data_IF_017350848103
#
_entry.id   IF_017350848103
#
_cell.length_a   1.000
_cell.length_b   1.000
_cell.length_c   1.000
_cell.angle_alpha   90.00
_cell.angle_beta   90.00
_cell.angle_gamma   90.00
#
_symmetry.space_group_name_H-M   'P 1'
#
loop_
_entity.id
_entity.type
_entity.pdbx_description
1 polymer ?
#
# COMPACT_ATOMS: atom_id res chain seq x y z
N UNK A 1 -14.98 -5.70 -63.83
CA UNK A 1 -15.31 -6.49 -62.38
C UNK A 1 -14.67 -6.17 -60.81
N UNK A 2 -15.39 -5.28 -60.59
CA UNK A 2 -14.68 -4.87 -59.29
C UNK A 2 -15.76 -4.46 -58.03
N UNK A 3 -16.51 -5.73 -57.53
CA UNK A 3 -17.06 -5.17 -56.67
C UNK A 3 -17.28 -6.95 -55.77
N UNK A 4 -16.63 -6.93 -54.99
CA UNK A 4 -16.66 -8.20 -53.62
C UNK A 4 -15.77 -7.53 -52.85
N UNK A 5 -15.39 -6.52 -52.33
CA UNK A 5 -15.01 -6.46 -51.01
C UNK A 5 -15.26 -5.25 -50.17
N UNK A 6 -16.24 -4.52 -50.58
CA UNK A 6 -16.59 -3.96 -49.29
C UNK A 6 -17.96 -4.52 -48.40
N UNK A 7 -19.14 -5.50 -49.43
CA UNK A 7 -19.94 -6.34 -48.47
C UNK A 7 -19.32 -6.91 -47.50
N UNK A 8 -18.04 -7.40 -47.16
CA UNK A 8 -17.10 -8.07 -46.40
C UNK A 8 -17.15 -7.33 -45.04
N UNK A 9 -16.50 -5.95 -45.34
CA UNK A 9 -16.01 -5.38 -44.56
C UNK A 9 -16.99 -4.62 -43.99
N UNK A 10 -18.30 -4.42 -44.25
CA UNK A 10 -19.53 -3.66 -43.77
C UNK A 10 -19.95 -4.60 -42.94
N UNK A 11 -20.26 -6.06 -42.94
CA UNK A 11 -20.99 -6.99 -42.28
C UNK A 11 -19.97 -7.33 -41.14
N UNK A 12 -18.50 -7.46 -41.66
CA UNK A 12 -17.25 -7.50 -39.84
C UNK A 12 -17.62 -6.73 -39.25
N UNK A 13 -17.76 -4.98 -39.46
CA UNK A 13 -18.32 -3.75 -39.23
C UNK A 13 -19.46 -3.84 -37.87
N UNK A 14 -20.59 -4.00 -38.88
CA UNK A 14 -21.65 -4.56 -38.26
C UNK A 14 -22.20 -5.46 -37.00
N UNK A 15 -21.08 -6.87 -37.31
CA UNK A 15 -21.26 -8.16 -36.26
C UNK A 15 -20.19 -7.40 -35.30
N UNK A 16 -19.22 -6.46 -35.63
CA UNK A 16 -18.29 -6.31 -34.65
C UNK A 16 -19.00 -5.01 -33.52
N UNK A 17 -19.75 -4.13 -34.06
CA UNK A 17 -20.84 -2.88 -33.60
C UNK A 17 -22.12 -3.94 -32.60
N UNK A 18 -22.29 -4.43 -33.11
CA UNK A 18 -23.50 -5.67 -32.33
C UNK A 18 -22.86 -6.96 -31.30
N UNK A 19 -21.57 -7.50 -31.37
CA UNK A 19 -21.18 -8.00 -30.50
C UNK A 19 -20.67 -7.05 -29.17
N UNK A 20 -20.13 -5.68 -29.77
CA UNK A 20 -19.99 -4.62 -28.83
C UNK A 20 -20.96 -3.89 -27.97
N UNK A 21 -22.26 -3.49 -28.61
CA UNK A 21 -22.95 -3.82 -28.27
C UNK A 21 -23.76 -4.44 -27.22
N UNK A 22 -23.80 -5.78 -27.59
CA UNK A 22 -23.77 -6.68 -26.57
C UNK A 22 -23.27 -7.03 -25.21
N UNK A 23 -22.19 -6.73 -25.30
CA UNK A 23 -21.21 -6.81 -24.19
C UNK A 23 -21.06 -5.57 -23.25
N UNK A 24 -21.01 -4.36 -23.95
CA UNK A 24 -21.57 -2.77 -23.52
C UNK A 24 -22.88 -3.03 -22.45
N UNK A 25 -24.02 -3.71 -22.97
CA UNK A 25 -25.05 -3.88 -22.42
C UNK A 25 -25.03 -4.73 -21.23
N UNK A 26 -24.24 -5.52 -20.73
CA UNK A 26 -23.37 -6.37 -20.46
C UNK A 26 -23.10 -6.09 -18.83
N UNK A 27 -21.88 -5.33 -19.47
CA UNK A 27 -21.08 -4.69 -18.45
C UNK A 27 -21.92 -3.58 -17.87
N UNK A 28 -22.76 -2.81 -18.59
CA UNK A 28 -23.96 -1.44 -18.08
C UNK A 28 -24.83 -2.03 -17.23
N UNK A 29 -25.30 -2.85 -17.87
CA UNK A 29 -26.58 -3.84 -16.76
C UNK A 29 -25.79 -4.74 -15.70
N UNK A 30 -24.75 -4.90 -15.62
CA UNK A 30 -23.75 -5.42 -14.59
C UNK A 30 -23.37 -4.20 -13.32
N UNK A 31 -22.90 -2.71 -14.08
CA UNK A 31 -22.70 -1.96 -13.10
C UNK A 31 -24.34 -1.69 -12.26
N UNK A 32 -24.92 -1.09 -13.07
CA UNK A 32 -26.39 -0.77 -13.20
C UNK A 32 -27.19 -1.58 -11.87
N UNK A 33 -27.17 -3.38 -12.21
CA UNK A 33 -27.86 -4.30 -11.48
C UNK A 33 -27.11 -4.69 -10.02
N UNK A 34 -25.43 -4.33 -10.19
CA UNK A 34 -24.78 -4.43 -9.38
C UNK A 34 -25.02 -3.18 -7.84
N UNK A 35 -24.79 -2.31 -8.63
CA UNK A 35 -25.02 -0.96 -7.71
C UNK A 35 -26.16 -0.82 -7.13
N UNK A 36 -27.47 -1.09 -7.97
CA UNK A 36 -29.45 -1.48 -7.47
C UNK A 36 -29.15 -2.51 -6.39
N UNK A 37 -28.53 -3.91 -6.77
CA UNK A 37 -28.38 -4.93 -5.79
C UNK A 37 -27.75 -4.82 -4.32
N UNK A 38 -26.29 -4.21 -4.72
CA UNK A 38 -25.80 -3.87 -3.04
C UNK A 38 -25.77 -2.84 -1.99
N UNK A 39 -26.45 -1.71 -3.26
CA UNK A 39 -26.86 -0.39 -1.96
C UNK A 39 -28.37 -0.64 -1.24
N UNK A 40 -29.25 -1.64 -2.59
CA UNK A 40 -30.70 -1.89 -1.73
C UNK A 40 -30.67 -3.16 -0.81
N UNK A 41 -29.19 -3.64 -0.23
CA UNK A 41 -29.50 -5.19 0.23
C UNK A 41 -28.44 -4.86 1.80
N UNK A 42 -28.31 -3.90 1.64
CA UNK A 42 -27.42 -2.94 3.10
C UNK A 42 -26.28 -3.61 3.00
N UNK A 43 -25.56 -4.10 2.11
CA UNK A 43 -24.52 -4.83 1.94
C UNK A 43 -23.12 -3.95 2.08
N UNK A 44 -23.40 -2.36 1.76
CA UNK A 44 -22.97 -1.30 1.35
C UNK A 44 -22.25 -1.23 3.42
N UNK A 45 -23.04 -1.04 3.99
CA UNK A 45 -22.24 -1.17 5.17
C UNK A 45 -20.80 -1.98 5.83
N UNK A 46 -20.77 -3.44 4.67
CA UNK A 46 -19.53 -4.25 5.43
C UNK A 46 -18.62 -3.61 4.47
N UNK A 47 -18.93 -2.97 3.21
CA UNK A 47 -17.86 -2.60 2.45
C UNK A 47 -17.20 -1.22 2.93
N UNK A 48 -17.83 -0.20 3.78
CA UNK A 48 -17.15 0.83 4.80
C UNK A 48 -17.06 0.33 5.50
N UNK A 49 -17.15 -0.75 6.64
CA UNK A 49 -17.21 -0.67 8.13
C UNK A 49 -15.56 -1.77 8.19
N UNK A 50 -15.53 -2.44 7.47
CA UNK A 50 -14.17 -3.57 7.20
C UNK A 50 -12.80 -2.31 6.68
N UNK A 51 -13.11 -1.73 6.15
CA UNK A 51 -12.14 -0.72 5.83
C UNK A 51 -11.80 0.68 6.93
N UNK A 52 -12.41 1.04 7.21
CA UNK A 52 -12.90 2.39 8.04
C UNK A 52 -13.18 2.62 9.32
N UNK A 53 -13.44 1.78 10.21
CA UNK A 53 -14.18 2.14 11.47
C UNK A 53 -14.34 3.51 11.91
N UNK A 54 -13.63 4.87 10.89
CA UNK A 54 -14.22 6.16 11.42
C UNK A 54 -15.18 6.70 10.23
N UNK A 55 -15.45 5.85 8.97
CA UNK A 55 -16.19 6.65 8.30
C UNK A 55 -17.81 6.14 8.67
N UNK A 56 -18.06 4.79 9.77
CA UNK A 56 -19.38 4.97 9.91
C UNK A 56 -19.65 5.47 11.70
N UNK A 57 -18.63 5.39 12.08
CA UNK A 57 -19.01 6.08 13.50
C UNK A 57 -19.22 7.66 13.56
N UNK A 58 -19.40 8.12 12.43
CA UNK A 58 -19.92 9.75 12.53
C UNK A 58 -20.94 10.19 11.47
N UNK A 59 -21.53 8.72 11.25
CA UNK A 59 -23.34 8.57 10.45
C UNK A 59 -23.99 8.77 11.46
N UNK A 60 -25.02 10.08 12.27
CA UNK A 60 -26.23 9.77 13.45
C UNK A 60 -27.49 9.80 12.33
N UNK A 61 -27.11 10.14 10.87
CA UNK A 61 -27.35 9.52 9.85
C UNK A 61 -27.72 8.92 8.35
N UNK A 62 -27.68 7.79 8.88
CA UNK A 62 -27.35 6.61 8.37
C UNK A 62 -28.27 6.30 6.85
N UNK A 63 -29.24 7.02 7.11
CA UNK A 63 -30.36 6.70 5.89
C UNK A 63 -29.96 7.87 4.78
N UNK A 64 -29.67 9.26 5.15
CA UNK A 64 -29.46 9.90 4.48
C UNK A 64 -28.12 9.86 4.13
N UNK A 65 -27.74 9.24 4.10
CA UNK A 65 -26.08 8.94 3.53
C UNK A 65 -26.24 7.70 2.58
N UNK A 66 -27.31 6.93 3.04
CA UNK A 66 -27.49 5.65 1.69
C UNK A 66 -28.48 6.62 1.08
N UNK A 67 -29.39 7.52 0.95
CA UNK A 67 -29.79 8.50 -0.03
C UNK A 67 -28.77 9.15 -0.78
N UNK A 68 -27.86 9.48 -0.45
CA UNK A 68 -26.62 10.42 -0.64
C UNK A 68 -25.87 9.21 -1.95
N UNK A 69 -25.96 8.07 -1.18
CA UNK A 69 -25.18 7.39 -2.67
C UNK A 69 -26.11 7.09 -3.58
N UNK A 70 -27.58 6.61 -3.37
CA UNK A 70 -28.42 6.19 -4.66
C UNK A 70 -28.58 7.76 -5.46
N UNK A 71 -28.26 8.57 -5.16
CA UNK A 71 -28.19 9.70 -6.36
C UNK A 71 -27.15 10.28 -6.40
N UNK A 72 -25.93 9.54 -5.82
CA UNK A 72 -24.64 9.88 -6.38
C UNK A 72 -24.06 9.02 -7.72
N UNK A 73 -24.69 7.93 -7.03
CA UNK A 73 -24.56 6.31 -8.06
C UNK A 73 -26.27 6.02 -8.68
N UNK A 74 -26.37 7.28 -9.42
CA UNK A 74 -27.79 6.86 -10.01
C UNK A 74 -27.43 6.22 -11.35
N UNK A 75 -28.66 5.54 -12.12
CA UNK A 75 -28.71 5.16 -13.11
C UNK A 75 -28.22 5.68 -14.49
N UNK A 76 -27.95 7.33 -14.25
CA UNK A 76 -27.59 8.47 -15.24
C UNK A 76 -26.35 8.58 -15.37
N UNK A 77 -25.65 8.55 -13.84
CA UNK A 77 -24.45 9.23 -13.61
C UNK A 77 -23.57 7.75 -13.79
N UNK A 78 -24.03 6.36 -13.79
CA UNK A 78 -22.93 5.08 -14.11
C UNK A 78 -23.74 4.97 -15.31
N UNK A 79 -24.61 4.93 -15.80
CA UNK A 79 -24.50 5.03 -17.70
C UNK A 79 -23.35 5.68 -17.95
N UNK A 80 -22.93 7.18 -18.09
CA UNK A 80 -22.19 7.78 -18.69
C UNK A 80 -21.01 7.44 -18.13
N UNK A 81 -20.65 7.21 -16.83
CA UNK A 81 -19.13 6.09 -16.37
C UNK A 81 -18.83 5.16 -17.59
N UNK A 82 -19.69 4.31 -17.71
CA UNK A 82 -20.05 2.85 -17.99
C UNK A 82 -19.74 3.23 -19.53
N UNK A 83 -20.23 3.89 -20.66
CA UNK A 83 -20.75 4.38 -22.01
C UNK A 83 -19.06 4.94 -22.03
N UNK A 84 -18.23 5.74 -21.09
CA UNK A 84 -16.78 6.56 -21.11
C UNK A 84 -15.99 5.71 -21.11
N UNK A 85 -16.30 4.42 -20.54
CA UNK A 85 -14.78 3.82 -19.31
C UNK A 85 -14.83 2.27 -20.75
N UNK A 86 -15.66 2.22 -21.88
CA UNK A 86 -15.67 0.87 -22.17
C UNK A 86 -14.35 0.63 -23.25
N UNK A 87 -14.10 1.59 -23.71
CA UNK A 87 -13.13 1.81 -24.78
C UNK A 87 -11.26 1.56 -24.42
N UNK A 88 -11.47 1.87 -22.79
CA UNK A 88 -10.04 1.63 -21.77
C UNK A 88 -9.78 0.18 -21.58
N UNK A 89 -8.77 -0.29 -21.76
CA UNK A 89 -7.72 -0.76 -21.29
C UNK A 89 -7.82 -1.01 -20.07
N UNK A 90 -7.60 -2.30 -19.06
CA UNK A 90 -7.74 -2.30 -17.71
C UNK A 90 -6.64 -1.09 -17.23
N UNK A 91 -5.31 -1.02 -17.75
CA UNK A 91 -4.36 -0.37 -17.06
C UNK A 91 -5.08 1.30 -17.29
N UNK A 92 -5.87 1.81 -18.30
CA UNK A 92 -6.45 3.07 -18.09
C UNK A 92 -7.92 3.35 -17.42
N UNK A 93 -8.68 2.03 -17.26
CA UNK A 93 -9.90 2.01 -16.87
C UNK A 93 -9.53 2.62 -15.50
N UNK A 94 -8.91 2.07 -14.54
CA UNK A 94 -8.67 2.62 -12.81
C UNK A 94 -8.24 4.15 -12.75
N UNK A 95 -7.15 4.82 -13.52
CA UNK A 95 -7.15 6.45 -13.40
C UNK A 95 -8.55 7.18 -13.69
N UNK A 96 -9.07 6.40 -14.78
CA UNK A 96 -10.39 6.97 -15.12
C UNK A 96 -11.60 6.93 -14.47
N UNK A 97 -11.86 5.76 -13.56
CA UNK A 97 -12.80 5.69 -12.88
C UNK A 97 -12.50 6.38 -11.56
N UNK A 98 -11.40 6.36 -11.13
CA UNK A 98 -10.89 7.44 -9.81
C UNK A 98 -11.14 8.76 -9.90
N UNK A 99 -10.80 9.47 -11.49
CA UNK A 99 -11.40 10.63 -11.65
C UNK A 99 -12.72 10.81 -11.53
N UNK A 100 -13.73 9.79 -12.49
CA UNK A 100 -14.82 10.46 -12.57
C UNK A 100 -15.77 10.07 -11.06
N UNK A 101 -15.53 8.95 -10.52
CA UNK A 101 -16.06 8.60 -9.19
C UNK A 101 -15.78 9.68 -8.25
N UNK A 102 -14.79 10.09 -8.07
CA UNK A 102 -14.37 11.62 -7.01
C UNK A 102 -14.95 12.67 -7.33
N UNK A 103 -14.74 13.38 -8.55
CA UNK A 103 -15.25 14.10 -9.48
C UNK A 103 -16.94 13.96 -8.56
N UNK A 104 -17.66 12.94 -9.50
CA UNK A 104 -18.90 12.55 -8.82
C UNK A 104 -19.26 12.92 -7.52
N UNK A 105 -18.47 12.38 -6.27
CA UNK A 105 -18.59 12.98 -5.16
C UNK A 105 -18.69 14.12 -4.88
N UNK A 106 -17.68 14.73 -5.43
CA UNK A 106 -17.45 16.64 -5.26
C UNK A 106 -18.46 17.44 -5.62
N UNK A 107 -18.94 16.66 -6.89
CA UNK A 107 -20.36 17.67 -7.47
C UNK A 107 -21.44 17.22 -6.64
N UNK A 108 -21.42 16.46 -5.63
CA UNK A 108 -22.64 16.20 -4.95
C UNK A 108 -22.91 16.62 -3.21
N UNK A 109 -20.96 17.27 -2.76
CA UNK A 109 -21.24 18.21 -2.26
C UNK A 109 -20.25 17.34 -1.14
N UNK A 110 -19.68 16.29 -1.13
CA UNK A 110 -18.64 15.29 -0.77
C UNK A 110 -17.60 16.18 -0.71
N UNK A 111 -16.37 16.33 0.62
CA UNK A 111 -15.28 16.82 0.96
C UNK A 111 -14.17 16.30 0.06
N UNK A 112 -13.21 16.60 -0.16
CA UNK A 112 -12.41 15.86 -1.26
C UNK A 112 -11.40 15.00 -0.93
N UNK A 113 -11.19 14.73 0.50
CA UNK A 113 -10.81 14.35 1.49
C UNK A 113 -11.24 12.50 1.64
N UNK A 114 -12.46 12.85 2.05
CA UNK A 114 -14.07 11.89 2.20
C UNK A 114 -14.47 11.25 0.34
N UNK A 115 -13.93 11.67 -0.61
CA UNK A 115 -14.25 12.14 -1.95
C UNK A 115 -13.16 10.55 -2.79
N UNK A 116 -12.20 11.13 -2.26
CA UNK A 116 -10.73 9.92 -2.64
C UNK A 116 -11.10 8.77 -1.94
N UNK A 117 -11.50 8.73 -0.55
CA UNK A 117 -11.50 7.44 0.55
C UNK A 117 -13.05 6.73 -0.33
N UNK A 118 -14.01 7.30 -0.12
CA UNK A 118 -14.99 7.06 -0.81
C UNK A 118 -14.54 6.36 -2.27
N UNK A 119 -14.06 6.82 -3.24
CA UNK A 119 -13.89 6.63 -4.43
C UNK A 119 -12.85 4.62 -4.59
N UNK A 120 -12.22 4.85 -3.55
CA UNK A 120 -11.50 4.03 -3.13
C UNK A 120 -11.96 2.67 -3.17
N UNK A 121 -12.76 2.67 -2.45
CA UNK A 121 -13.28 1.36 -1.59
C UNK A 121 -14.60 0.90 -3.18
N UNK A 122 -15.26 2.12 -3.85
CA UNK A 122 -16.01 1.66 -4.89
C UNK A 122 -15.46 1.54 -5.77
N UNK A 123 -13.86 1.41 -6.46
CA UNK A 123 -13.31 1.19 -7.35
C UNK A 123 -12.84 -0.51 -7.07
N UNK A 124 -12.53 -0.67 -5.83
CA UNK A 124 -11.98 -1.76 -5.34
C UNK A 124 -13.31 -2.97 -5.48
N UNK A 125 -14.62 -2.60 -5.41
CA UNK A 125 -15.57 -3.52 -5.79
C UNK A 125 -16.20 -3.56 -7.02
N UNK A 126 -16.14 -2.83 -8.01
CA UNK A 126 -15.93 -2.55 -9.30
C UNK A 126 -15.33 -3.80 -9.80
N UNK A 127 -13.97 -3.81 -9.70
CA UNK A 127 -13.10 -4.67 -9.70
C UNK A 127 -13.04 -5.97 -9.57
N UNK A 128 -13.56 -6.78 -8.27
CA UNK A 128 -13.77 -7.82 -7.70
C UNK A 128 -15.24 -8.66 -8.55
N UNK A 129 -15.91 -7.27 -8.69
CA UNK A 129 -17.02 -7.81 -9.68
C UNK A 129 -16.47 -7.86 -11.09
N UNK A 130 -15.80 -7.05 -11.94
CA UNK A 130 -15.01 -7.43 -13.00
C UNK A 130 -14.56 -8.84 -13.27
N UNK A 131 -13.87 -9.14 -11.96
CA UNK A 131 -13.25 -10.51 -12.23
C UNK A 131 -14.47 -11.52 -12.94
N UNK A 132 -15.59 -11.67 -12.54
CA UNK A 132 -16.08 -12.80 -12.64
C UNK A 132 -16.96 -12.32 -14.17
N UNK A 133 -16.54 -11.53 -14.67
CA UNK A 133 -17.06 -11.36 -16.21
C UNK A 133 -16.15 -10.84 -17.26
N UNK A 134 -14.73 -10.23 -17.31
CA UNK A 134 -13.74 -10.18 -17.54
C UNK A 134 -12.51 -10.01 -17.17
N UNK A 135 -11.59 -11.52 -16.73
CA UNK A 135 -10.72 -11.46 -16.01
C UNK A 135 -9.37 -10.70 -16.35
N UNK A 136 -9.51 -10.76 -17.81
CA UNK A 136 -8.14 -10.18 -18.37
C UNK A 136 -8.25 -8.68 -17.79
N UNK A 137 -8.98 -8.36 -18.23
CA UNK A 137 -9.45 -6.78 -18.09
C UNK A 137 -9.40 -6.13 -16.35
N UNK A 138 -9.88 -6.99 -15.52
CA UNK A 138 -9.73 -7.35 -14.57
C UNK A 138 -8.32 -6.91 -13.89
N UNK A 139 -7.53 -8.40 -14.39
CA UNK A 139 -6.03 -8.36 -14.17
C UNK A 139 -4.79 -7.41 -14.77
N UNK A 140 -5.08 -6.42 -15.77
CA UNK A 140 -4.26 -5.76 -16.12
C UNK A 140 -4.83 -4.43 -15.38
N UNK A 141 -6.10 -4.35 -14.51
CA UNK A 141 -6.37 -3.00 -13.58
C UNK A 141 -5.81 -3.46 -12.16
N UNK A 142 -5.44 -4.56 -11.72
CA UNK A 142 -5.03 -5.01 -10.89
C UNK A 142 -3.36 -4.78 -11.13
N UNK A 143 -2.68 -4.60 -12.32
CA UNK A 143 -1.14 -4.31 -12.34
C UNK A 143 -0.91 -3.00 -12.12
N UNK A 144 -2.30 -2.48 -12.84
CA UNK A 144 -1.61 -1.07 -12.39
C UNK A 144 -1.89 -0.30 -11.62
N UNK A 145 -2.45 -0.55 -10.40
CA UNK A 145 -2.98 -0.31 -9.15
C UNK A 145 -1.69 -0.76 -8.27
N UNK A 146 -1.21 -1.98 -8.42
CA UNK A 146 0.19 -2.49 -7.90
C UNK A 146 1.49 -1.50 -8.54
N UNK A 147 1.70 -1.15 -9.66
CA UNK A 147 2.35 -0.51 -10.20
C UNK A 147 2.63 0.73 -9.54
N UNK A 148 1.72 1.44 -9.22
CA UNK A 148 1.59 2.72 -8.61
C UNK A 148 1.98 2.72 -7.19
N UNK A 149 1.55 1.86 -6.62
CA UNK A 149 1.72 1.39 -5.29
C UNK A 149 3.42 1.60 -5.24
N UNK A 150 3.93 0.69 -5.67
CA UNK A 150 4.95 0.25 -5.86
C UNK A 150 5.56 1.34 -6.08
N UNK A 151 5.70 2.23 -7.26
CA UNK A 151 6.20 4.14 -6.99
C UNK A 151 6.69 4.28 -6.16
N UNK A 152 5.38 4.34 -5.47
CA UNK A 152 4.89 5.35 -4.58
C UNK A 152 5.96 4.83 -3.18
N UNK A 153 6.01 3.36 -2.62
CA UNK A 153 6.90 2.45 -1.96
C UNK A 153 7.93 3.09 -2.37
N UNK A 154 8.37 2.76 -3.20
CA UNK A 154 9.88 3.33 -3.75
C UNK A 154 9.88 4.39 -3.53
N UNK A 155 9.92 5.40 -3.63
CA UNK A 155 9.72 6.94 -3.21
C UNK A 155 9.79 7.18 -1.65
N UNK A 156 9.10 6.79 -0.96
CA UNK A 156 9.09 6.82 0.37
C UNK A 156 10.31 5.99 0.82
N UNK A 157 10.50 5.02 0.45
CA UNK A 157 11.65 4.42 1.29
C UNK A 157 13.06 5.00 0.70
N UNK A 158 13.14 5.60 -0.47
CA UNK A 158 14.04 6.33 -0.97
C UNK A 158 14.11 8.00 -0.47
N UNK A 159 13.30 8.28 0.12
CA UNK A 159 13.30 9.53 0.87
C UNK A 159 13.70 9.48 2.29
N UNK A 160 13.42 8.57 2.97
CA UNK A 160 13.95 8.13 4.16
C UNK A 160 15.36 7.77 4.17
N UNK A 161 16.07 6.65 2.96
CA UNK A 161 17.19 6.42 2.94
C UNK A 161 18.07 7.53 2.61
N UNK A 162 17.33 8.35 2.12
CA UNK A 162 18.25 9.78 1.91
C UNK A 162 18.86 10.72 3.35
N UNK A 163 17.50 10.30 4.23
CA UNK A 163 17.88 11.13 5.48
C UNK A 163 18.49 10.58 6.40
N UNK A 164 18.29 9.14 6.51
CA UNK A 164 19.61 8.31 6.86
C UNK A 164 20.78 8.85 6.62
N UNK A 165 21.39 8.84 5.29
CA UNK A 165 22.66 9.26 4.47
C UNK A 165 22.78 10.60 5.14
N UNK A 166 22.16 11.47 5.14
CA UNK A 166 22.68 12.69 5.47
C UNK A 166 22.72 12.40 6.74
N UNK A 167 22.25 11.95 8.18
CA UNK A 167 22.48 11.62 9.39
C UNK A 167 24.24 11.34 9.42
N UNK A 168 23.99 10.07 9.29
CA UNK A 168 25.12 9.06 9.09
C UNK A 168 26.46 9.81 8.50
N UNK A 169 26.32 10.74 7.44
CA UNK A 169 27.29 11.92 7.14
C UNK A 169 27.79 13.11 7.94
N UNK A 170 26.48 13.18 8.73
CA UNK A 170 27.21 14.24 9.98
C UNK A 170 27.99 13.76 11.56
N UNK A 171 27.02 12.34 11.80
CA UNK A 171 28.18 11.51 12.70
C UNK A 171 29.48 11.33 12.18
N UNK A 172 29.80 10.87 10.84
CA UNK A 172 31.32 10.79 10.17
C UNK A 172 32.21 12.26 10.35
N UNK A 173 31.07 13.58 10.38
CA UNK A 173 32.12 14.42 10.54
C UNK A 173 32.62 14.89 12.17
N UNK A 174 31.68 14.53 12.75
CA UNK A 174 31.60 15.15 14.44
C UNK A 174 32.95 13.93 15.19
N UNK A 175 33.86 13.04 14.19
CA UNK A 175 34.51 12.32 14.25
C UNK A 175 34.09 11.05 15.18
N UNK A 176 32.69 10.95 14.90
CA UNK A 176 31.97 9.74 15.62
C UNK A 176 32.02 8.31 14.42
N UNK A 177 32.85 7.35 14.74
CA UNK A 177 32.57 6.04 14.21
C UNK A 177 31.77 5.07 14.23
N UNK A 178 30.35 5.15 13.36
CA UNK A 178 29.51 4.14 14.17
C UNK A 178 30.03 2.81 13.29
N UNK A 179 30.13 1.92 13.74
CA UNK A 179 30.49 0.20 13.47
C UNK A 179 29.63 -0.35 14.03
N UNK A 180 29.49 -1.43 13.24
CA UNK A 180 28.16 -2.67 13.28
C UNK A 180 29.06 -3.42 14.02
N UNK A 181 28.09 -4.03 14.61
CA UNK A 181 28.50 -5.47 16.01
C UNK A 181 29.85 -6.63 15.24
N UNK A 182 29.58 -6.64 13.47
CA UNK A 182 30.36 -7.55 12.79
C UNK A 182 31.88 -6.89 12.46
N UNK A 183 32.48 -4.93 12.24
CA UNK A 183 32.83 -4.54 12.57
C UNK A 183 34.03 -4.68 13.48
N UNK A 184 33.43 -4.20 14.98
CA UNK A 184 33.79 -4.76 15.72
C UNK A 184 34.52 -5.65 16.32
N UNK A 185 33.34 -6.89 16.14
CA UNK A 185 33.83 -8.23 16.30
C UNK A 185 35.37 -8.34 15.07
N UNK A 186 35.07 -8.39 14.35
CA UNK A 186 36.38 -7.91 13.29
C UNK A 186 37.57 -7.99 13.40
N UNK A 187 37.78 -6.31 14.24
CA UNK A 187 38.87 -5.75 15.27
C UNK A 187 39.33 -6.59 16.46
N UNK A 188 37.90 -6.97 16.98
CA UNK A 188 38.74 -8.03 18.28
C UNK A 188 39.43 -9.14 17.80
N UNK A 189 38.96 -9.90 16.59
CA UNK A 189 39.32 -11.29 16.23
C UNK A 189 41.13 -10.94 15.70
N UNK A 190 41.05 -9.51 15.18
CA UNK A 190 42.31 -9.17 14.74
C UNK A 190 43.40 -9.00 15.15
N UNK A 191 43.15 -8.09 16.68
CA UNK A 191 43.50 -7.35 17.99
C UNK A 191 43.88 -8.79 19.01
N UNK A 192 43.04 -9.92 18.76
CA UNK A 192 43.48 -11.13 20.09
C UNK A 192 43.73 -12.46 19.38
N UNK A 193 44.94 -12.62 20.20
CA UNK A 193 45.51 -14.17 19.84
C UNK A 193 44.53 -15.61 19.73
N UNK A 194 43.51 -15.30 20.26
CA UNK A 194 42.33 -16.42 19.89
C UNK A 194 41.62 -16.03 18.77
N UNK A 195 41.93 -16.90 18.06
CA UNK A 195 40.49 -16.68 16.90
C UNK A 195 39.58 -17.41 16.97
N UNK A 196 39.38 -18.42 17.89
CA UNK A 196 37.91 -18.36 18.24
C UNK A 196 36.79 -18.02 19.00
N UNK A 197 37.52 -16.94 19.52
CA UNK A 197 36.58 -16.00 20.33
C UNK A 197 35.18 -15.40 19.71
N UNK A 198 33.92 -15.18 19.66
CA UNK A 198 33.20 -14.66 19.11
C UNK A 198 31.87 -14.50 20.30
N UNK A 199 31.07 -13.51 19.34
CA UNK A 199 29.96 -13.21 20.35
C UNK A 199 29.35 -14.41 20.50
N UNK A 200 29.03 -15.14 19.63
CA UNK A 200 28.16 -16.83 20.17
C UNK A 200 28.85 -17.66 21.24
N UNK A 201 30.16 -16.87 21.57
CA UNK A 201 30.83 -18.09 22.44
C UNK A 201 30.98 -17.39 24.17
N UNK A 202 30.56 -16.40 23.85
CA UNK A 202 29.85 -15.64 25.04
C UNK A 202 28.53 -15.29 25.26
N UNK A 203 28.15 -16.54 26.38
CA UNK A 203 26.63 -15.93 26.55
C UNK A 203 27.31 -16.17 28.50
N UNK A 204 26.94 -14.50 28.66
CA UNK A 204 27.27 -14.18 30.08
C UNK A 204 25.92 -13.80 30.39
N UNK A 205 25.69 -14.33 31.71
CA UNK A 205 24.34 -14.85 32.69
C UNK A 205 24.79 -13.84 33.83
N UNK A 206 24.68 -12.23 33.10
CA UNK A 206 25.47 -11.32 34.54
C UNK A 206 23.85 -10.40 34.54
N UNK A 207 22.87 -10.36 34.91
CA UNK A 207 21.76 -9.94 34.92
C UNK A 207 22.23 -8.55 35.72
N UNK A 208 23.10 -8.27 36.48
CA UNK A 208 23.57 -7.16 37.52
C UNK A 208 24.51 -6.27 36.56
N UNK A 209 24.97 -7.06 35.40
CA UNK A 209 25.55 -5.68 34.31
C UNK A 209 24.88 -4.89 33.79
N UNK A 210 23.87 -5.55 33.17
CA UNK A 210 22.73 -5.84 32.07
C UNK A 210 22.00 -4.36 33.08
N UNK A 211 21.26 -4.59 33.85
CA UNK A 211 20.90 -3.34 35.08
C UNK A 211 21.39 -2.70 35.27
N UNK A 212 23.02 -2.75 35.96
CA UNK A 212 23.69 -1.22 36.28
C UNK A 212 24.02 -0.44 34.71
N UNK A 213 23.91 -1.02 33.63
CA UNK A 213 23.96 -0.23 32.29
C UNK A 213 23.32 0.21 31.51
N UNK A 214 21.97 -0.56 31.76
CA UNK A 214 20.26 0.13 31.22
C UNK A 214 20.24 1.63 31.94
N UNK A 215 21.01 1.54 33.32
CA UNK A 215 20.22 3.05 34.12
C UNK A 215 21.33 3.99 33.69
N UNK A 216 22.78 3.69 32.86
CA UNK A 216 23.44 4.34 32.50
C UNK A 216 22.94 4.83 30.76
N UNK A 217 22.07 4.13 30.24
CA UNK A 217 22.28 4.47 28.80
C UNK A 217 21.89 5.69 28.32
N UNK A 218 21.05 6.58 29.45
CA UNK A 218 20.87 8.29 28.71
C UNK A 218 21.94 9.01 29.05
N UNK A 219 23.25 8.61 29.66
CA UNK A 219 24.59 9.00 29.85
C UNK A 219 25.05 9.79 28.61
N UNK A 220 25.48 10.75 28.43
CA UNK A 220 26.80 11.50 27.56
C UNK A 220 27.73 10.66 27.38
N UNK A 221 28.02 9.77 28.31
CA UNK A 221 29.51 8.90 28.49
C UNK A 221 29.67 7.71 29.79
N UNK A 222 29.34 6.98 29.39
CA UNK A 222 29.39 5.31 29.85
C UNK A 222 30.59 4.99 30.65
N UNK A 223 30.95 4.74 31.64
CA UNK A 223 32.23 3.72 32.21
C UNK A 223 32.07 2.91 32.26
N UNK A 224 32.46 1.81 31.69
CA UNK A 224 32.66 -0.03 32.20
C UNK A 224 33.75 -0.30 32.27
N UNK A 225 33.62 -1.12 33.39
CA UNK A 225 35.00 -1.80 34.47
C UNK A 225 34.51 -3.10 34.55
N UNK A 226 35.71 -4.05 33.69
CA UNK A 226 35.52 -5.21 33.25
C UNK A 226 36.95 -5.66 32.84
N UNK A 227 37.09 -7.37 32.91
CA UNK A 227 38.43 -7.87 33.62
C UNK A 227 39.44 -7.58 32.11
N UNK A 228 38.97 -7.70 31.21
CA UNK A 228 39.73 -7.36 30.02
C UNK A 228 38.89 -6.72 28.93
N UNK A 229 39.08 -5.81 27.98
CA UNK A 229 39.13 -5.09 27.32
C UNK A 229 37.78 -6.05 26.25
N UNK A 230 38.40 -7.05 25.65
CA UNK A 230 37.51 -8.09 25.10
C UNK A 230 36.62 -8.79 25.89
N UNK A 231 36.35 -8.87 27.01
CA UNK A 231 35.32 -9.42 27.78
C UNK A 231 34.09 -8.08 27.94
N UNK A 232 34.65 -7.12 27.97
CA UNK A 232 34.07 -6.01 28.64
C UNK A 232 33.33 -5.55 27.05
N UNK A 233 33.57 -5.40 25.83
CA UNK A 233 33.01 -5.18 24.52
C UNK A 233 32.27 -6.12 24.30
N UNK A 234 32.46 -7.38 24.31
CA UNK A 234 31.67 -8.54 24.06
C UNK A 234 30.36 -8.46 24.92
N UNK A 235 30.07 -8.49 26.37
CA UNK A 235 29.18 -7.96 27.55
C UNK A 235 28.30 -6.90 26.80
N UNK A 236 28.48 -5.96 26.25
CA UNK A 236 28.28 -4.50 25.52
C UNK A 236 27.75 -4.62 24.65
N UNK A 237 28.24 -5.30 23.45
CA UNK A 237 27.84 -5.89 22.01
C UNK A 237 26.35 -7.15 21.96
N UNK A 238 26.67 -8.19 23.36
CA UNK A 238 26.15 -8.82 23.50
C UNK A 238 23.94 -8.23 24.24
N UNK A 239 24.26 -7.32 25.31
CA UNK A 239 23.49 -6.70 25.53
C UNK A 239 22.89 -5.67 24.60
N UNK A 240 23.52 -4.97 23.51
CA UNK A 240 23.19 -4.27 22.50
C UNK A 240 22.24 -5.21 21.91
N UNK A 241 22.70 -6.00 21.41
CA UNK A 241 22.11 -7.39 20.29
C UNK A 241 20.87 -7.78 21.02
N UNK A 242 20.45 -8.02 21.96
CA UNK A 242 19.62 -8.78 22.82
C UNK A 242 18.65 -8.02 22.69
N UNK A 243 18.80 -6.10 23.49
CA UNK A 243 18.08 -5.31 23.38
C UNK A 243 17.37 -4.76 22.11
N UNK A 244 18.35 -5.08 20.95
CA UNK A 244 17.62 -4.94 19.77
C UNK A 244 16.38 -6.14 19.33
N UNK A 245 16.31 -7.22 19.48
CA UNK A 245 15.70 -8.31 19.60
C UNK A 245 14.26 -7.89 20.55
N UNK A 246 13.87 -7.16 21.24
CA UNK A 246 12.82 -6.85 22.06
C UNK A 246 11.82 -5.68 21.46
N UNK A 247 12.49 -5.59 20.07
CA UNK A 247 11.12 -4.28 19.16
C UNK A 247 10.49 -5.79 18.07
#
# INVERSE_FOLDING_TARGET
MKYSNETSLIGKAANSLDIKGAIIGKTLDFIIQFINNKVNEKKWKNLFLETGEQVVKNLDDQDGFKNDLLVIFSKDNMQNIAEKSYDKRGYELISYLENEIVELFIEYGVSERNAHEYSYHFIQIILDELKQYDTDKALESYLEIWRKQSEQNYFSLKKQLDAIEIEVKKLGKDNIHVLSIEDIESDIKKSSSFEKLSLDFFEIDDEQFEMDFEDQLDNEKIIIVGKSKEESLYRILNYLKDFLKIE
#
